data_IF_783668656756
#
_entry.id   IF_783668656756
#
_cell.length_a   1.000
_cell.length_b   1.000
_cell.length_c   1.000
_cell.angle_alpha   90.00
_cell.angle_beta   90.00
_cell.angle_gamma   90.00
#
_symmetry.space_group_name_H-M   'P 1'
#
loop_
_entity.id
_entity.type
_entity.pdbx_description
1 polymer ?
#
# COMPACT_ATOMS: atom_id res chain seq x y z
N UNK A 1 39.05 -15.27 25.08
CA UNK A 1 37.89 -15.43 25.43
C UNK A 1 37.62 -15.54 24.27
N UNK A 2 37.19 -16.97 23.55
CA UNK A 2 36.35 -17.11 22.02
C UNK A 2 34.82 -17.81 22.64
N UNK A 3 34.29 -16.83 21.88
CA UNK A 3 32.57 -17.23 22.17
C UNK A 3 32.42 -17.83 20.46
N UNK A 4 31.91 -19.42 20.68
CA UNK A 4 31.42 -19.94 19.63
C UNK A 4 30.01 -19.90 19.38
N UNK A 5 29.42 -19.23 18.45
CA UNK A 5 27.93 -19.43 17.88
C UNK A 5 27.60 -20.30 17.16
N UNK A 6 26.67 -20.99 17.76
CA UNK A 6 25.64 -22.46 17.23
C UNK A 6 24.54 -21.94 16.27
N UNK A 7 24.65 -22.13 14.96
CA UNK A 7 23.60 -21.99 13.92
C UNK A 7 22.49 -23.14 14.04
N UNK A 8 21.14 -22.35 14.41
CA UNK A 8 19.87 -22.85 14.24
C UNK A 8 18.81 -22.74 13.14
N UNK A 9 18.87 -23.87 12.66
CA UNK A 9 18.40 -24.48 11.53
C UNK A 9 16.53 -24.36 11.84
N UNK A 10 15.87 -23.81 11.67
CA UNK A 10 14.11 -23.84 11.85
C UNK A 10 14.00 -24.48 10.63
N UNK A 11 13.40 -25.81 10.41
CA UNK A 11 12.49 -26.25 9.49
C UNK A 11 11.34 -25.87 9.56
N UNK A 12 10.90 -25.28 8.45
CA UNK A 12 9.06 -25.08 8.09
C UNK A 12 8.52 -25.96 7.42
N UNK A 13 8.46 -27.57 7.58
CA UNK A 13 7.70 -28.35 7.22
C UNK A 13 6.66 -28.60 8.26
N UNK A 14 5.88 -27.78 8.12
CA UNK A 14 4.10 -28.24 8.94
C UNK A 14 3.06 -27.45 8.61
N UNK A 15 2.64 -26.89 7.07
CA UNK A 15 1.28 -26.64 7.05
C UNK A 15 0.73 -27.93 5.45
N UNK A 16 -0.05 -28.07 6.11
CA UNK A 16 -0.92 -29.48 5.41
C UNK A 16 -1.87 -29.83 6.01
N UNK A 17 -3.48 -29.55 5.60
CA UNK A 17 -4.23 -29.92 4.82
C UNK A 17 -5.41 -30.27 6.36
N UNK A 18 -6.92 -29.46 6.21
CA UNK A 18 -7.93 -29.64 5.62
C UNK A 18 -8.96 -29.89 7.29
N UNK A 19 -10.10 -29.58 7.20
CA UNK A 19 -11.28 -29.66 8.26
C UNK A 19 -12.24 -30.72 8.04
N UNK A 20 -12.68 -31.44 8.76
CA UNK A 20 -14.25 -30.96 9.22
C UNK A 20 -14.46 -31.18 10.95
N UNK A 21 -15.79 -30.90 10.99
CA UNK A 21 -17.08 -30.97 11.88
C UNK A 21 -17.42 -31.53 13.46
N UNK A 22 -17.97 -30.62 14.31
CA UNK A 22 -19.10 -30.79 14.73
C UNK A 22 -19.29 -31.66 16.20
N UNK A 23 -20.04 -31.00 16.77
CA UNK A 23 -20.87 -31.32 18.11
C UNK A 23 -20.99 -31.57 19.19
N UNK A 24 -21.50 -31.09 20.08
CA UNK A 24 -22.03 -31.30 21.57
C UNK A 24 -21.80 -30.59 22.79
N UNK A 25 -22.24 -29.64 23.46
CA UNK A 25 -22.98 -29.48 24.60
C UNK A 25 -23.43 -31.01 24.94
N UNK A 26 -24.09 -30.88 26.08
CA UNK A 26 -24.57 -30.06 27.47
C UNK A 26 -23.89 -30.33 28.91
N UNK A 27 -24.32 -29.66 30.11
CA UNK A 27 -25.24 -29.82 31.48
C UNK A 27 -24.58 -28.11 32.29
N UNK A 28 -25.11 -27.33 32.44
CA UNK A 28 -26.63 -27.50 33.44
C UNK A 28 -26.02 -27.47 34.98
N UNK A 29 -26.71 -26.09 35.85
CA UNK A 29 -27.30 -26.21 36.27
C UNK A 29 -27.68 -24.51 37.20
N UNK A 30 -29.18 -24.33 36.91
CA UNK A 30 -30.46 -23.60 37.10
C UNK A 30 -30.60 -22.93 38.58
N UNK A 31 -30.95 -22.09 38.57
CA UNK A 31 -32.15 -20.87 39.19
C UNK A 31 -32.97 -19.62 39.13
N UNK A 32 -33.74 -19.48 38.66
CA UNK A 32 -34.70 -19.39 38.72
C UNK A 32 -35.10 -17.96 39.74
N UNK A 33 -36.34 -16.85 40.11
CA UNK A 33 -36.95 -16.45 39.15
C UNK A 33 -37.48 -15.06 40.00
N UNK A 34 -37.40 -14.13 38.89
CA UNK A 34 -39.04 -13.67 38.35
C UNK A 34 -38.95 -11.99 39.38
N UNK A 35 -39.96 -11.34 38.20
CA UNK A 35 -40.52 -10.34 38.71
C UNK A 35 -40.08 -8.73 38.28
N UNK A 36 -39.98 -8.08 37.67
CA UNK A 36 -40.76 -6.35 37.62
C UNK A 36 -40.70 -5.85 38.00
N UNK A 37 -40.09 -4.63 37.37
CA UNK A 37 -40.59 -3.31 37.03
C UNK A 37 -39.70 -2.14 36.63
N UNK A 38 -40.15 -1.07 35.52
CA UNK A 38 -39.75 0.29 34.91
C UNK A 38 -38.20 0.61 35.81
N UNK A 39 -37.13 1.38 34.32
CA UNK A 39 -37.25 2.25 34.17
C UNK A 39 -36.64 2.49 32.76
N UNK A 40 -36.95 3.17 31.87
CA UNK A 40 -36.54 3.57 30.65
C UNK A 40 -35.07 4.18 30.53
N UNK A 41 -34.24 3.70 30.03
CA UNK A 41 -33.07 4.59 29.73
C UNK A 41 -32.45 3.89 28.66
N UNK A 42 -33.13 4.80 27.45
CA UNK A 42 -32.73 5.21 25.97
C UNK A 42 -31.20 5.14 25.90
N UNK A 43 -29.98 3.87 25.51
CA UNK A 43 -28.80 3.97 25.48
C UNK A 43 -28.43 3.72 23.86
N UNK A 44 -29.34 4.10 22.93
CA UNK A 44 -29.19 4.10 21.57
C UNK A 44 -27.58 4.15 21.62
N UNK A 45 -26.95 3.09 21.89
CA UNK A 45 -25.94 2.72 21.37
C UNK A 45 -25.87 2.99 20.08
N UNK A 46 -25.39 3.72 19.28
CA UNK A 46 -25.11 4.14 17.82
C UNK A 46 -24.11 3.61 17.65
N UNK A 47 -24.61 2.23 16.88
CA UNK A 47 -23.74 1.83 15.91
C UNK A 47 -22.95 2.57 15.21
N UNK A 48 -21.82 2.90 15.13
CA UNK A 48 -21.06 4.11 13.82
C UNK A 48 -20.52 3.26 13.05
N UNK A 49 -21.51 2.74 12.26
CA UNK A 49 -21.59 1.97 11.20
C UNK A 49 -20.44 2.72 10.54
N UNK A 50 -18.97 2.22 10.29
CA UNK A 50 -18.21 2.49 9.25
C UNK A 50 -18.44 2.76 7.83
N UNK A 51 -18.58 4.31 7.96
CA UNK A 51 -19.10 4.55 6.66
C UNK A 51 -17.85 4.81 5.66
N UNK A 52 -17.39 3.87 4.68
CA UNK A 52 -16.62 3.71 3.79
C UNK A 52 -16.26 5.62 3.00
N UNK A 53 -15.32 5.96 3.49
CA UNK A 53 -15.28 7.23 2.08
C UNK A 53 -15.51 7.15 0.69
N UNK A 54 -15.70 8.06 -0.01
CA UNK A 54 -16.19 7.92 -0.85
C UNK A 54 -14.81 7.47 -2.38
N UNK A 55 -13.81 7.77 -1.50
CA UNK A 55 -12.13 7.08 -2.12
C UNK A 55 -12.28 5.43 -1.92
N UNK A 56 -12.41 5.09 -1.00
CA UNK A 56 -12.60 3.75 -0.42
C UNK A 56 -13.57 2.79 -1.55
N UNK A 57 -14.98 3.82 -1.75
CA UNK A 57 -16.32 3.63 -2.70
C UNK A 57 -15.94 3.29 -3.74
N UNK A 58 -14.86 4.26 -4.51
CA UNK A 58 -15.02 4.15 -5.88
C UNK A 58 -13.75 2.93 -5.94
N UNK A 59 -12.67 3.49 -5.32
CA UNK A 59 -11.76 1.61 -5.37
C UNK A 59 -12.60 0.51 -5.16
N UNK A 60 -13.37 0.06 -4.17
CA UNK A 60 -14.44 -0.86 -4.74
C UNK A 60 -15.83 -1.16 -5.43
N UNK A 61 -15.67 -0.06 -6.26
CA UNK A 61 -16.62 -0.14 -7.44
C UNK A 61 -16.12 -0.45 -8.42
N UNK A 62 -14.72 -0.68 -8.75
CA UNK A 62 -13.58 -0.84 -9.27
C UNK A 62 -13.68 0.27 -11.03
N UNK A 63 -14.33 1.39 -10.24
CA UNK A 63 -14.66 2.72 -11.43
C UNK A 63 -12.99 3.05 -11.90
N UNK A 64 -12.26 3.33 -10.42
CA UNK A 64 -10.76 3.80 -10.67
C UNK A 64 -9.83 2.81 -11.49
N UNK A 65 -10.18 1.36 -11.46
CA UNK A 65 -9.60 0.61 -12.37
C UNK A 65 -10.13 0.46 -13.96
N UNK A 66 -11.30 1.20 -14.19
CA UNK A 66 -11.87 1.45 -15.62
C UNK A 66 -11.29 2.65 -16.03
N UNK A 67 -11.38 3.65 -15.55
CA UNK A 67 -10.60 5.02 -15.61
C UNK A 67 -9.02 4.99 -15.97
N UNK A 68 -8.61 3.89 -15.20
CA UNK A 68 -6.80 3.67 -15.73
C UNK A 68 -7.01 2.80 -16.87
N UNK A 69 -8.05 1.86 -16.90
CA UNK A 69 -7.70 0.84 -17.79
C UNK A 69 -7.98 2.08 -19.37
N UNK A 70 -8.65 2.87 -19.64
CA UNK A 70 -8.68 3.97 -20.73
C UNK A 70 -7.37 4.77 -21.48
N UNK A 71 -6.01 4.43 -20.42
CA UNK A 71 -5.11 5.47 -20.21
C UNK A 71 -4.18 4.78 -21.42
N UNK A 72 -4.24 3.40 -21.48
CA UNK A 72 -3.51 2.74 -22.91
C UNK A 72 -4.18 1.49 -22.42
N UNK A 73 -4.64 1.55 -23.54
CA UNK A 73 -6.10 -0.12 -24.07
C UNK A 73 -5.01 -0.19 -25.13
N UNK A 74 -4.19 0.07 -25.73
CA UNK A 74 -3.00 -0.74 -26.55
C UNK A 74 -2.02 -1.62 -25.72
N UNK A 75 -1.65 -1.50 -24.10
CA UNK A 75 -0.59 -1.96 -23.60
C UNK A 75 -1.17 -3.08 -22.69
N UNK A 76 -0.44 -4.25 -22.60
CA UNK A 76 -0.59 -5.31 -21.74
C UNK A 76 -0.75 -5.02 -20.40
N UNK A 77 -1.81 -5.22 -19.94
CA UNK A 77 -1.64 -5.07 -18.33
C UNK A 77 -0.58 -4.91 -17.35
N UNK A 78 0.68 -5.56 -17.59
CA UNK A 78 1.62 -6.08 -16.58
C UNK A 78 2.56 -4.58 -16.76
N UNK A 79 2.04 -3.81 -18.07
CA UNK A 79 3.07 -2.72 -18.49
C UNK A 79 2.69 -1.56 -17.91
N UNK A 80 0.95 -1.83 -18.24
CA UNK A 80 0.57 -0.62 -17.79
C UNK A 80 0.83 -0.52 -15.81
N UNK A 81 0.85 -1.42 -14.99
CA UNK A 81 1.16 -1.26 -13.95
C UNK A 81 2.63 -1.15 -13.68
N UNK A 82 3.63 -0.87 -14.73
CA UNK A 82 4.69 -0.18 -14.86
C UNK A 82 4.65 0.99 -15.19
N UNK A 83 3.51 1.58 -15.64
CA UNK A 83 3.68 2.87 -16.22
C UNK A 83 2.46 3.24 -15.09
N UNK A 84 1.61 3.16 -14.23
CA UNK A 84 1.30 3.72 -13.26
C UNK A 84 2.60 3.39 -12.06
N UNK A 85 3.18 2.76 -11.67
CA UNK A 85 4.27 2.84 -10.92
C UNK A 85 5.29 3.78 -11.61
N UNK A 86 5.22 4.17 -12.52
CA UNK A 86 6.33 5.58 -12.94
C UNK A 86 5.58 6.62 -12.50
N UNK A 87 4.23 6.69 -12.42
CA UNK A 87 3.35 8.16 -12.58
C UNK A 87 3.68 8.42 -10.77
N UNK A 88 3.36 7.05 -9.85
CA UNK A 88 3.20 7.19 -8.26
C UNK A 88 5.47 7.97 -8.05
N UNK A 89 6.09 7.09 -8.48
CA UNK A 89 7.40 7.65 -8.27
C UNK A 89 7.89 8.95 -8.96
N UNK A 90 7.12 9.82 -9.81
CA UNK A 90 7.40 11.03 -10.20
C UNK A 90 6.71 11.88 -9.39
N UNK A 91 5.29 11.64 -8.75
CA UNK A 91 4.77 12.07 -7.80
C UNK A 91 5.56 12.43 -6.68
N UNK A 92 6.18 11.21 -5.84
CA UNK A 92 6.83 11.03 -4.59
C UNK A 92 8.41 12.08 -5.28
N UNK A 93 8.65 12.21 -6.25
CA UNK A 93 9.79 12.77 -6.30
C UNK A 93 10.02 14.68 -6.49
N UNK A 94 8.36 14.55 -7.04
CA UNK A 94 7.57 16.03 -6.95
C UNK A 94 7.84 17.24 -5.46
N UNK A 95 6.63 16.00 -4.96
CA UNK A 95 7.13 16.27 -3.26
C UNK A 95 7.82 15.94 -2.61
N UNK A 96 8.87 15.46 -2.90
CA UNK A 96 10.29 15.40 -2.12
C UNK A 96 11.53 16.65 -2.56
N UNK A 97 11.14 16.89 -3.86
CA UNK A 97 11.54 18.38 -4.06
C UNK A 97 11.21 19.29 -3.18
N UNK A 98 9.95 19.34 -3.48
CA UNK A 98 9.43 20.93 -2.74
C UNK A 98 9.79 20.74 -1.50
N UNK A 99 9.78 19.64 -0.55
CA UNK A 99 9.70 19.72 1.06
C UNK A 99 11.20 19.77 0.81
N UNK A 100 12.23 19.55 0.09
CA UNK A 100 14.12 19.54 0.12
C UNK A 100 13.85 21.01 -0.08
N UNK A 101 13.02 21.88 -0.79
CA UNK A 101 13.33 23.26 -1.03
C UNK A 101 12.75 23.87 -0.10
N UNK A 102 11.99 23.90 0.57
CA UNK A 102 11.56 24.17 2.07
C UNK A 102 12.20 24.35 3.36
N UNK A 103 12.94 22.97 3.51
CA UNK A 103 13.81 22.96 4.25
C UNK A 103 15.44 23.82 3.79
N UNK A 104 15.55 23.62 2.29
CA UNK A 104 16.90 24.36 2.34
C UNK A 104 17.07 25.96 2.20
N UNK A 105 15.05 26.62 2.10
CA UNK A 105 15.08 27.99 2.79
C UNK A 105 15.76 28.59 3.78
N UNK A 106 15.41 27.70 4.78
CA UNK A 106 16.15 27.75 6.58
C UNK A 106 17.18 28.39 6.35
N UNK A 107 17.52 29.72 6.73
CA UNK A 107 18.67 30.40 6.56
C UNK A 107 19.91 29.96 7.73
N UNK A 108 19.22 29.49 8.82
CA UNK A 108 19.85 29.07 9.50
C UNK A 108 19.77 27.55 10.26
N UNK A 109 19.77 26.29 9.15
CA UNK A 109 19.44 25.22 9.64
C UNK A 109 20.26 24.32 11.17
N UNK A 110 19.43 24.41 12.01
CA UNK A 110 20.22 23.37 13.11
C UNK A 110 20.47 21.63 12.31
N UNK A 111 21.30 21.01 13.30
CA UNK A 111 22.32 19.73 12.99
C UNK A 111 21.10 18.77 12.63
N UNK A 112 19.76 18.83 13.05
CA UNK A 112 18.73 17.70 13.17
C UNK A 112 17.81 17.82 11.35
N UNK A 113 18.02 19.17 11.40
CA UNK A 113 17.36 19.89 9.54
C UNK A 113 18.47 19.55 8.84
N UNK A 114 20.09 19.91 8.81
CA UNK A 114 20.83 19.31 8.10
C UNK A 114 20.84 17.71 7.87
N UNK A 115 21.15 16.84 8.80
CA UNK A 115 20.63 15.47 8.63
C UNK A 115 19.26 15.09 7.95
N UNK A 116 18.16 15.57 8.30
CA UNK A 116 17.04 15.81 7.89
C UNK A 116 16.65 15.96 5.71
N UNK A 117 17.76 16.96 5.50
CA UNK A 117 17.78 17.30 4.07
C UNK A 117 18.77 16.29 3.63
N UNK A 118 19.83 15.62 4.42
CA UNK A 118 21.03 14.87 3.33
C UNK A 118 20.06 13.55 3.33
N UNK A 119 19.17 12.97 4.25
CA UNK A 119 18.60 11.77 4.26
C UNK A 119 17.58 11.66 3.04
N UNK A 120 17.05 13.22 2.33
CA UNK A 120 15.71 13.18 2.12
C UNK A 120 16.41 13.42 0.55
N UNK A 121 17.54 14.07 0.24
CA UNK A 121 18.52 13.76 -0.70
C UNK A 121 18.89 13.18 -1.23
N UNK A 122 19.64 11.91 -0.41
CA UNK A 122 19.61 10.54 -0.76
C UNK A 122 18.73 9.66 -1.50
N UNK A 123 17.51 9.57 -0.61
CA UNK A 123 16.12 9.23 -0.88
C UNK A 123 15.68 9.23 -2.04
N UNK A 124 15.63 10.87 -2.53
CA UNK A 124 15.42 11.71 -3.96
C UNK A 124 16.02 11.01 -5.21
N UNK A 125 17.65 10.31 -5.06
CA UNK A 125 18.43 9.82 -6.29
C UNK A 125 18.11 8.59 -5.99
N UNK A 126 17.45 8.09 -5.20
CA UNK A 126 16.99 6.61 -5.03
C UNK A 126 16.35 6.53 -5.86
N UNK A 127 14.71 7.36 -5.70
CA UNK A 127 13.39 7.21 -5.99
C UNK A 127 13.94 7.65 -7.83
N UNK A 128 15.10 8.67 -7.95
CA UNK A 128 15.80 9.15 -9.52
C UNK A 128 16.09 7.88 -10.81
N UNK A 129 16.72 6.91 -9.78
CA UNK A 129 17.17 5.60 -10.05
C UNK A 129 16.34 4.79 -10.27
N UNK A 130 15.54 4.64 -9.77
CA UNK A 130 14.12 3.59 -9.47
C UNK A 130 12.95 3.58 -10.45
N UNK A 131 12.93 5.10 -10.90
CA UNK A 131 12.02 6.02 -12.55
C UNK A 131 12.63 5.80 -13.19
N UNK A 132 14.25 5.80 -13.82
CA UNK A 132 15.08 5.71 -15.13
C UNK A 132 15.20 3.97 -15.04
N UNK A 133 14.96 3.24 -14.26
CA UNK A 133 14.85 1.93 -14.38
C UNK A 133 13.64 1.61 -14.74
N UNK A 134 12.60 1.81 -14.38
CA UNK A 134 11.26 1.63 -14.92
C UNK A 134 10.67 2.17 -16.45
N UNK A 135 11.46 3.20 -16.39
CA UNK A 135 11.71 3.55 -17.65
C UNK A 135 11.91 2.74 -18.90
N UNK A 136 13.39 2.03 -18.34
CA UNK A 136 14.71 1.18 -19.31
C UNK A 136 13.12 -0.55 -19.23
N UNK A 137 12.90 -0.70 -18.35
CA UNK A 137 12.32 -2.24 -17.99
C UNK A 137 10.94 -2.31 -18.83
N UNK A 138 10.58 -0.93 -18.68
CA UNK A 138 8.62 -0.15 -20.17
C UNK A 138 9.22 0.08 -21.59
N UNK A 139 10.25 0.10 -22.10
CA UNK A 139 11.06 -0.17 -23.24
C UNK A 139 11.54 -0.99 -23.55
N UNK A 140 12.12 -1.85 -22.35
CA UNK A 140 12.42 -3.34 -23.04
C UNK A 140 11.37 -3.97 -23.12
N UNK A 141 10.13 -4.06 -22.35
CA UNK A 141 9.03 -4.64 -22.23
C UNK A 141 8.12 -4.73 -23.47
N UNK A 142 8.01 -3.39 -23.90
CA UNK A 142 7.28 -2.73 -24.94
C UNK A 142 7.98 -3.18 -26.24
N UNK A 143 9.12 -3.07 -26.04
CA UNK A 143 10.05 -4.11 -27.59
C UNK A 143 9.46 -5.74 -27.60
N UNK A 144 9.43 -6.09 -26.25
CA UNK A 144 9.36 -7.87 -26.44
C UNK A 144 8.07 -8.27 -27.01
N UNK A 145 6.91 -7.16 -26.88
CA UNK A 145 5.39 -7.02 -27.25
C UNK A 145 5.33 -6.82 -28.55
N UNK A 146 6.44 -6.35 -29.35
CA UNK A 146 6.39 -5.64 -30.61
C UNK A 146 6.13 -4.28 -30.77
N UNK A 147 5.90 -3.50 -29.67
CA UNK A 147 4.82 -2.34 -29.39
C UNK A 147 6.16 -1.79 -29.32
N UNK A 148 5.91 -0.63 -30.70
CA UNK A 148 7.49 0.54 -30.59
C UNK A 148 6.78 2.04 -30.73
N UNK A 149 5.90 2.12 -30.18
CA UNK A 149 5.14 3.74 -29.69
C UNK A 149 5.65 3.75 -28.93
N UNK A 150 6.83 5.12 -29.03
CA UNK A 150 7.33 6.06 -27.85
C UNK A 150 6.30 6.59 -26.97
N UNK A 151 5.41 6.95 -27.62
CA UNK A 151 4.47 7.78 -27.24
C UNK A 151 3.53 7.46 -25.76
N UNK A 152 3.58 6.09 -25.59
CA UNK A 152 3.23 5.35 -24.41
C UNK A 152 3.91 5.77 -22.93
N UNK A 153 5.14 6.28 -22.93
CA UNK A 153 6.07 5.91 -21.76
C UNK A 153 6.08 7.72 -22.28
N UNK A 154 5.96 8.62 -22.70
CA UNK A 154 5.91 10.18 -22.98
C UNK A 154 4.68 10.35 -22.15
N UNK A 155 3.19 9.45 -22.40
CA UNK A 155 1.76 9.72 -21.98
C UNK A 155 2.09 9.68 -20.60
N UNK A 156 2.66 9.10 -20.05
CA UNK A 156 2.80 8.81 -18.42
C UNK A 156 4.05 9.68 -17.99
N UNK A 157 4.81 10.31 -18.59
CA UNK A 157 5.91 11.17 -18.10
C UNK A 157 5.65 12.68 -18.25
N UNK A 158 4.65 13.24 -19.36
CA UNK A 158 4.24 14.39 -19.58
C UNK A 158 3.43 14.58 -18.27
#
# INVERSE_FOLDING_TARGET
MTFIIHQATTDISAFKTKPPALAKEPADEKASEEQATAAATDTAEEAQGITLSNEDKHVLSGEKAKEDAEKYEDVPAYIQRMLERLEEIKEEITLLKEELMELQAERSPDEATQQLTEMKSQYLMQLQEQYFDIIKNIQEALKKEGITDPGIIIRAIT
#
